data_IF_471428285055
#
_entry.id   IF_471428285055
#
_cell.length_a   1.000
_cell.length_b   1.000
_cell.length_c   1.000
_cell.angle_alpha   90.00
_cell.angle_beta   90.00
_cell.angle_gamma   90.00
#
_symmetry.space_group_name_H-M   'P 1'
#
loop_
_entity.id
_entity.type
_entity.pdbx_description
1 polymer ?
#
# COMPACT_ATOMS: atom_id res chain seq x y z
N UNK A 1 6.13 -11.46 -18.82
CA UNK A 1 6.79 -11.91 -18.01
C UNK A 1 8.32 -12.04 -16.98
N UNK A 2 9.22 -13.12 -18.02
CA UNK A 2 10.17 -13.79 -17.60
C UNK A 2 11.32 -12.70 -17.97
N UNK A 3 11.64 -11.62 -18.92
CA UNK A 3 12.56 -10.78 -18.84
C UNK A 3 12.38 -9.62 -18.04
N UNK A 4 11.46 -9.14 -17.54
CA UNK A 4 10.89 -8.35 -16.12
C UNK A 4 11.12 -8.73 -14.68
N UNK A 5 10.90 -10.26 -14.84
CA UNK A 5 11.33 -10.98 -13.70
C UNK A 5 12.77 -11.29 -13.59
N UNK A 6 13.71 -11.13 -14.60
CA UNK A 6 15.05 -11.50 -14.58
C UNK A 6 15.81 -10.04 -14.35
N UNK A 7 14.85 -8.99 -14.76
CA UNK A 7 15.68 -7.70 -13.83
C UNK A 7 15.37 -7.17 -12.49
N UNK A 8 14.18 -7.93 -11.88
CA UNK A 8 13.91 -7.85 -10.75
C UNK A 8 14.85 -8.59 -9.97
N UNK A 9 15.36 -10.04 -10.18
CA UNK A 9 16.08 -10.71 -9.76
C UNK A 9 17.75 -9.97 -9.41
N UNK A 10 18.07 -9.21 -10.46
CA UNK A 10 19.41 -8.66 -10.79
C UNK A 10 18.93 -6.98 -9.40
N UNK A 11 17.67 -6.55 -9.56
CA UNK A 11 17.82 -5.75 -8.24
C UNK A 11 18.14 -6.15 -6.71
N UNK A 12 17.11 -7.55 -6.75
CA UNK A 12 17.50 -8.31 -5.30
C UNK A 12 18.90 -8.53 -5.28
N UNK A 13 19.66 -8.64 -6.42
CA UNK A 13 20.96 -8.92 -6.04
C UNK A 13 21.99 -7.74 -5.95
N UNK A 14 21.36 -6.45 -6.53
CA UNK A 14 22.33 -5.22 -6.19
C UNK A 14 21.22 -4.92 -4.54
N UNK A 15 20.58 -4.96 -3.86
CA UNK A 15 19.65 -4.25 -2.59
C UNK A 15 20.86 -5.49 -1.40
N UNK A 16 20.86 -6.96 -2.12
CA UNK A 16 22.09 -7.37 -0.95
C UNK A 16 23.06 -6.94 -1.07
N UNK A 17 24.17 -6.54 -2.36
CA UNK A 17 25.17 -6.35 -2.45
C UNK A 17 25.39 -4.69 -1.76
N UNK A 18 24.69 -3.92 -1.40
CA UNK A 18 24.63 -2.81 -0.87
C UNK A 18 24.05 -2.37 0.32
N UNK A 19 23.74 -3.93 1.09
CA UNK A 19 23.41 -4.71 2.97
C UNK A 19 22.07 -4.35 2.86
N UNK A 20 21.09 -4.03 2.04
CA UNK A 20 19.83 -4.16 2.37
C UNK A 20 18.76 -3.68 2.11
N UNK A 21 19.24 -2.29 1.29
CA UNK A 21 18.33 -0.87 0.74
C UNK A 21 19.48 -0.50 -0.20
N UNK A 22 18.83 -0.46 -1.59
CA UNK A 22 19.47 0.07 -2.82
C UNK A 22 19.38 1.14 -3.11
N UNK A 23 18.11 1.58 -2.33
CA UNK A 23 18.25 3.61 -2.74
C UNK A 23 16.65 3.48 -1.59
N UNK A 24 16.46 4.91 -1.53
CA UNK A 24 15.86 5.62 -0.57
C UNK A 24 15.17 7.14 -0.66
N UNK A 25 14.22 7.59 -0.09
CA UNK A 25 14.27 9.05 -0.38
C UNK A 25 14.54 9.75 0.57
N UNK A 26 15.11 10.91 0.34
CA UNK A 26 15.73 11.41 1.37
C UNK A 26 15.35 12.65 2.16
N UNK A 27 14.33 13.41 0.69
CA UNK A 27 13.64 14.42 0.72
C UNK A 27 12.09 14.38 0.43
N UNK A 28 11.80 13.89 -0.17
CA UNK A 28 10.41 13.51 -1.04
C UNK A 28 9.86 13.08 0.11
N UNK A 29 8.93 13.88 1.03
CA UNK A 29 7.71 12.64 1.34
C UNK A 29 6.82 12.55 1.12
N UNK A 30 6.82 10.43 1.18
CA UNK A 30 5.70 10.32 0.45
C UNK A 30 4.26 10.55 1.38
N UNK A 31 3.24 10.58 -0.68
CA UNK A 31 1.83 10.48 -0.26
C UNK A 31 1.12 9.96 -1.43
N UNK A 32 0.46 10.15 -1.50
CA UNK A 32 -0.81 9.23 -2.86
C UNK A 32 0.04 9.73 -4.08
N UNK A 33 0.29 11.20 -4.29
CA UNK A 33 0.65 11.76 -5.43
C UNK A 33 2.18 12.06 -5.31
N UNK A 34 2.89 12.15 -4.23
CA UNK A 34 4.41 12.52 -4.31
C UNK A 34 5.00 12.42 -5.48
N UNK A 35 4.54 11.19 -5.52
CA UNK A 35 5.82 10.56 -6.90
C UNK A 35 5.33 10.58 -8.12
N UNK A 36 6.16 10.70 -9.51
CA UNK A 36 5.79 10.16 -10.90
C UNK A 36 6.05 8.93 -10.87
N UNK A 37 5.43 8.28 -11.90
CA UNK A 37 5.43 6.70 -12.25
C UNK A 37 6.79 6.27 -12.45
N UNK A 38 6.55 4.97 -11.79
CA UNK A 38 8.19 3.93 -11.91
C UNK A 38 7.48 3.29 -12.82
N UNK A 39 8.65 2.62 -13.05
CA UNK A 39 8.57 1.21 -14.28
C UNK A 39 9.99 0.39 -13.99
N UNK A 40 9.09 -1.26 -14.38
CA UNK A 40 11.13 -1.69 -14.40
C UNK A 40 10.78 -1.46 -16.24
N UNK A 41 10.62 -1.89 -16.99
CA UNK A 41 10.06 -1.71 -18.58
C UNK A 41 8.84 -1.54 -19.15
N UNK A 42 8.25 0.00 -19.43
CA UNK A 42 7.13 0.44 -19.54
C UNK A 42 6.07 -0.05 -20.67
N UNK A 43 7.18 -0.96 -21.52
CA UNK A 43 6.39 -1.33 -23.06
C UNK A 43 5.82 -2.65 -22.54
N UNK A 44 6.96 -3.88 -21.56
CA UNK A 44 6.92 -4.83 -21.06
C UNK A 44 5.33 -5.13 -20.33
N UNK A 45 5.25 -3.78 -19.28
CA UNK A 45 4.79 -4.45 -18.09
C UNK A 45 3.02 -4.53 -18.80
N UNK A 46 2.28 -5.32 -18.15
CA UNK A 46 0.58 -5.18 -18.45
C UNK A 46 -0.09 -4.52 -17.44
N UNK A 47 0.24 -5.05 -16.44
CA UNK A 47 -0.11 -3.52 -14.64
C UNK A 47 1.05 -3.06 -13.93
N UNK A 48 1.23 -2.13 -14.19
CA UNK A 48 1.91 -0.88 -14.00
C UNK A 48 1.73 -0.08 -12.63
N UNK A 49 2.74 0.15 -11.72
CA UNK A 49 2.86 1.20 -10.71
C UNK A 49 3.94 0.96 -9.59
N UNK A 50 4.54 1.57 -8.89
CA UNK A 50 5.56 1.49 -7.89
C UNK A 50 5.45 2.67 -6.84
N UNK A 51 5.96 2.10 -5.73
CA UNK A 51 5.82 3.49 -4.55
C UNK A 51 6.51 4.27 -5.00
N UNK A 52 7.56 4.40 -5.77
CA UNK A 52 8.37 5.72 -5.82
C UNK A 52 8.27 5.59 -7.21
N UNK A 53 9.31 6.58 -7.98
CA UNK A 53 9.32 6.60 -9.37
C UNK A 53 11.10 5.23 -9.91
N UNK A 54 11.07 4.77 -9.11
CA UNK A 54 12.14 4.06 -9.31
C UNK A 54 11.88 2.42 -8.74
N UNK A 55 12.03 1.05 -9.17
CA UNK A 55 11.65 -0.30 -8.18
C UNK A 55 12.58 0.30 -7.25
N UNK A 56 12.75 -0.68 -6.36
CA UNK A 56 13.44 -1.03 -4.89
C UNK A 56 13.94 0.39 -4.54
N UNK A 57 13.23 1.15 -4.89
CA UNK A 57 13.75 2.78 -4.41
C UNK A 57 12.56 2.91 -2.99
N UNK A 58 12.91 2.68 -1.52
CA UNK A 58 11.85 2.97 -0.09
C UNK A 58 11.34 4.40 -0.33
N UNK A 59 10.34 4.41 0.03
CA UNK A 59 9.75 5.86 0.02
C UNK A 59 9.98 6.38 1.51
N UNK A 60 9.77 7.84 1.90
CA UNK A 60 10.02 8.57 3.17
C UNK A 60 8.68 8.53 3.80
N UNK A 61 8.06 8.01 4.59
CA UNK A 61 6.96 8.03 5.59
C UNK A 61 7.29 8.47 6.79
N UNK A 62 7.07 9.82 7.43
CA UNK A 62 7.89 10.36 8.43
C UNK A 62 6.83 10.20 9.66
N UNK A 63 5.84 10.47 8.60
CA UNK A 63 4.10 10.65 9.99
C UNK A 63 4.47 9.59 10.84
N UNK A 64 4.69 8.28 10.98
CA UNK A 64 5.21 7.61 11.78
C UNK A 64 5.94 8.01 12.89
N UNK A 65 7.22 8.60 12.50
CA UNK A 65 8.45 9.23 13.52
C UNK A 65 9.19 9.56 12.68
N UNK A 66 9.31 11.04 12.67
CA UNK A 66 10.68 11.27 11.89
C UNK A 66 12.21 10.75 12.50
N UNK A 67 12.33 10.43 14.03
CA UNK A 67 13.40 9.93 14.46
C UNK A 67 13.43 8.30 13.90
N UNK A 68 12.59 7.75 13.57
CA UNK A 68 13.20 6.69 13.27
C UNK A 68 13.14 6.27 11.27
N UNK A 69 12.47 7.50 10.75
CA UNK A 69 12.97 7.79 9.86
C UNK A 69 14.29 8.10 9.12
N UNK A 70 15.29 9.05 10.20
CA UNK A 70 16.47 8.96 9.89
C UNK A 70 17.23 8.10 10.79
N UNK A 71 17.18 7.33 11.64
CA UNK A 71 17.81 6.13 12.14
C UNK A 71 17.78 5.00 11.22
N UNK A 72 16.84 4.77 10.15
CA UNK A 72 16.40 4.01 9.37
C UNK A 72 17.79 4.66 7.89
N UNK A 73 17.35 5.52 7.64
CA UNK A 73 18.09 6.45 6.83
C UNK A 73 19.92 6.34 6.82
N UNK A 74 20.28 6.55 8.43
CA UNK A 74 21.67 6.58 8.59
C UNK A 74 22.30 5.06 8.63
N UNK A 75 21.09 4.53 8.94
CA UNK A 75 21.70 2.69 9.28
C UNK A 75 22.09 2.34 7.97
N UNK A 76 21.73 2.82 6.93
CA UNK A 76 22.02 2.77 5.26
C UNK A 76 23.13 3.08 4.30
N UNK A 77 23.75 4.43 4.94
CA UNK A 77 24.61 5.50 4.59
C UNK A 77 23.84 6.64 4.19
N UNK A 78 22.38 6.63 4.49
CA UNK A 78 21.36 7.88 3.68
C UNK A 78 21.08 9.33 4.91
N UNK A 79 20.98 10.21 4.08
CA UNK A 79 21.14 11.22 5.32
C UNK A 79 19.71 12.31 4.95
N UNK A 80 18.82 11.74 5.74
CA UNK A 80 16.99 12.44 5.70
C UNK A 80 17.73 14.28 5.53
N UNK A 81 16.90 15.22 4.60
CA UNK A 81 17.35 16.49 4.17
C UNK A 81 16.46 16.80 5.57
N UNK A 82 17.36 18.13 6.05
CA UNK A 82 17.31 18.75 7.30
C UNK A 82 16.01 19.72 7.25
N UNK A 83 15.85 20.13 6.18
CA UNK A 83 14.02 20.80 6.25
C UNK A 83 13.05 19.93 6.46
N UNK A 84 13.24 18.69 5.82
CA UNK A 84 12.15 17.40 6.45
C UNK A 84 11.94 16.94 7.53
N UNK A 85 13.71 16.79 8.35
CA UNK A 85 13.64 16.84 9.71
C UNK A 85 12.94 18.09 10.20
N UNK A 86 13.23 19.29 9.96
CA UNK A 86 12.61 20.56 10.98
C UNK A 86 11.30 20.06 10.67
N UNK A 87 10.26 20.19 10.01
CA UNK A 87 8.84 20.10 9.64
C UNK A 87 8.25 19.32 10.51
N UNK A 88 8.79 17.88 10.31
CA UNK A 88 8.43 16.48 11.79
C UNK A 88 8.62 16.81 12.58
N UNK A 89 9.77 17.70 12.97
CA UNK A 89 9.67 18.21 14.59
C UNK A 89 9.50 19.28 15.57
N UNK A 90 9.20 20.28 14.45
CA UNK A 90 8.43 21.47 14.59
C UNK A 90 7.20 21.81 13.94
N UNK A 91 6.56 21.22 12.92
CA UNK A 91 5.60 21.65 12.71
C UNK A 91 4.40 20.88 12.52
N UNK A 92 4.77 19.64 11.73
CA UNK A 92 3.82 18.51 12.04
C UNK A 92 4.32 17.29 12.98
N UNK A 93 3.47 17.49 13.84
CA UNK A 93 3.48 15.88 15.28
C UNK A 93 3.43 14.86 14.97
N UNK A 94 4.92 14.17 15.06
CA UNK A 94 4.48 12.07 14.21
C UNK A 94 3.33 11.43 15.19
N UNK A 95 3.26 10.36 14.65
CA UNK A 95 2.50 9.27 15.62
C UNK A 95 3.60 8.80 17.02
N UNK A 96 4.39 8.73 16.89
CA UNK A 96 5.54 8.54 17.47
C UNK A 96 6.02 9.07 18.34
N UNK A 97 5.89 10.58 18.13
CA UNK A 97 6.12 11.80 19.31
C UNK A 97 4.89 11.61 20.09
N UNK A 98 3.49 12.03 19.72
CA UNK A 98 2.32 12.03 20.49
C UNK A 98 1.72 10.53 21.18
N UNK A 99 2.15 9.41 21.02
CA UNK A 99 2.66 8.03 22.00
C UNK A 99 3.64 8.37 23.00
N UNK A 100 4.79 8.99 22.93
CA UNK A 100 5.94 9.15 23.76
C UNK A 100 5.59 10.13 24.73
N UNK A 101 4.82 11.21 24.55
CA UNK A 101 4.37 12.16 25.11
C UNK A 101 3.13 12.33 26.08
N UNK A 102 2.56 11.13 25.41
CA UNK A 102 1.17 10.34 26.99
C UNK A 102 1.51 9.13 27.56
N UNK A 103 3.08 8.89 27.39
CA UNK A 103 3.24 7.32 28.09
C UNK A 103 3.88 7.25 29.61
N UNK A 104 3.43 6.77 30.29
CA UNK A 104 3.45 7.22 31.95
C UNK A 104 4.70 6.27 31.94
N UNK A 105 5.47 6.86 32.90
CA UNK A 105 7.23 6.06 33.70
C UNK A 105 7.54 4.70 33.46
N UNK A 106 5.86 3.97 34.12
CA UNK A 106 5.62 2.59 34.15
C UNK A 106 5.56 1.97 32.74
N UNK A 107 4.84 2.50 31.54
CA UNK A 107 4.84 1.66 30.68
C UNK A 107 6.10 1.79 30.07
N UNK A 108 7.01 3.30 29.89
CA UNK A 108 8.36 3.07 29.49
C UNK A 108 9.07 2.44 30.49
N UNK A 109 9.06 1.82 31.45
CA UNK A 109 9.90 0.98 32.26
C UNK A 109 9.50 -0.52 31.40
N UNK A 110 8.25 -0.93 31.43
CA UNK A 110 7.71 -2.34 30.92
C UNK A 110 8.34 -2.14 29.17
N UNK A 111 8.70 -0.99 28.73
CA UNK A 111 9.29 -1.50 27.32
C UNK A 111 11.03 -1.73 27.03
N UNK A 112 11.24 -1.22 28.73
CA UNK A 112 13.01 -0.94 28.47
C UNK A 112 13.44 -1.93 28.94
N UNK A 113 12.57 -2.84 29.96
CA UNK A 113 13.02 -4.09 30.99
C UNK A 113 12.45 -5.60 29.74
N UNK A 114 11.72 -4.94 28.63
CA UNK A 114 12.01 -6.36 27.69
C UNK A 114 10.16 -7.11 27.48
N UNK A 115 9.31 -6.80 28.60
CA UNK A 115 8.53 -7.53 29.16
C UNK A 115 7.23 -7.23 28.10
N UNK A 116 7.35 -5.77 27.89
CA UNK A 116 6.39 -5.70 26.37
C UNK A 116 7.16 -4.56 25.51
N UNK A 117 7.36 -5.55 23.93
CA UNK A 117 7.67 -5.13 22.55
C UNK A 117 7.53 -5.14 21.60
N UNK A 118 7.84 -4.44 20.69
CA UNK A 118 6.97 -4.80 19.46
C UNK A 118 5.87 -4.24 19.01
N UNK A 119 5.65 -2.79 20.25
CA UNK A 119 4.48 -2.22 20.21
C UNK A 119 4.28 -0.90 19.56
N UNK A 120 3.15 -1.10 18.32
CA UNK A 120 3.35 0.09 16.87
C UNK A 120 3.03 1.60 17.43
N UNK A 121 4.57 1.77 18.53
CA UNK A 121 4.87 3.74 18.77
C UNK A 121 5.87 4.14 18.16
N UNK A 122 6.56 2.81 16.95
CA UNK A 122 7.94 3.49 16.06
C UNK A 122 7.72 3.00 14.48
N UNK A 123 6.08 2.85 14.20
CA UNK A 123 5.61 2.33 12.95
C UNK A 123 4.47 2.17 12.50
N UNK A 124 4.19 2.13 11.43
CA UNK A 124 2.47 1.98 10.86
C UNK A 124 2.00 1.31 11.58
N UNK A 125 0.94 0.75 12.23
CA UNK A 125 0.28 0.03 12.98
C UNK A 125 -0.23 -1.45 12.33
N UNK A 126 -0.41 -0.51 10.56
CA UNK A 126 -1.13 -2.06 9.65
C UNK A 126 -2.70 -2.76 10.05
N UNK A 127 -2.35 -3.71 9.54
CA UNK A 127 -3.66 -4.91 10.45
C UNK A 127 -4.79 -3.87 9.70
N UNK A 128 -5.00 -3.28 8.80
CA UNK A 128 -6.31 -2.51 8.06
C UNK A 128 -5.70 -3.06 6.65
N UNK A 129 -7.04 -3.58 5.95
CA UNK A 129 -7.42 -3.87 5.12
C UNK A 129 -8.17 -2.73 3.99
N UNK A 130 -7.89 -2.19 3.47
CA UNK A 130 -8.67 -1.56 2.00
C UNK A 130 -9.44 -2.24 1.09
N UNK A 131 -10.77 -2.59 1.06
CA UNK A 131 -11.10 -3.00 -0.10
C UNK A 131 -11.14 -2.71 -1.25
N UNK A 132 -10.07 -3.32 -2.03
CA UNK A 132 -9.39 -2.79 -2.78
C UNK A 132 -10.00 -2.98 -4.01
N UNK A 133 -10.67 -4.22 -3.89
CA UNK A 133 -12.09 -4.55 -5.57
C UNK A 133 -13.05 -3.48 -5.73
N UNK A 134 -13.46 -2.39 -4.97
CA UNK A 134 -14.39 -1.35 -4.92
C UNK A 134 -13.92 -0.61 -6.08
N UNK A 135 -12.31 -0.12 -6.36
CA UNK A 135 -11.83 0.49 -7.20
C UNK A 135 -12.21 -0.43 -8.87
N UNK A 136 -11.87 -1.20 -9.08
CA UNK A 136 -11.94 -2.13 -9.96
C UNK A 136 -13.98 -1.91 -10.88
N UNK A 137 -14.37 -2.36 -9.61
CA UNK A 137 -15.92 -2.63 -9.49
C UNK A 137 -16.87 -1.33 -9.45
N UNK A 138 -16.32 0.28 -8.80
CA UNK A 138 -17.46 0.76 -8.81
C UNK A 138 -17.06 2.12 -9.66
N UNK A 139 -15.34 2.26 -10.16
CA UNK A 139 -14.72 3.34 -9.98
C UNK A 139 -14.72 3.81 -8.91
N UNK A 140 -14.08 5.46 -8.97
CA UNK A 140 -13.55 6.41 -8.36
C UNK A 140 -14.31 6.99 -8.07
N UNK A 141 -15.39 7.84 -9.06
CA UNK A 141 -16.61 8.75 -8.99
C UNK A 141 -18.14 8.28 -8.11
N UNK A 142 -18.14 6.70 -8.48
CA UNK A 142 -19.43 6.32 -7.53
C UNK A 142 -18.33 6.22 -5.74
N UNK A 143 -17.41 5.88 -5.59
CA UNK A 143 -16.93 5.69 -4.50
C UNK A 143 -17.29 6.99 -3.55
N UNK A 144 -16.49 7.98 -4.21
CA UNK A 144 -16.37 9.40 -3.99
C UNK A 144 -17.80 10.07 -3.57
N UNK A 145 -18.88 9.71 -4.25
CA UNK A 145 -20.43 10.31 -4.24
C UNK A 145 -21.11 9.38 -2.78
N UNK A 146 -20.24 8.15 -2.71
CA UNK A 146 -21.25 7.62 -1.45
C UNK A 146 -20.67 8.05 -0.43
N UNK A 147 -19.19 8.65 -0.62
CA UNK A 147 -18.43 8.89 0.73
C UNK A 147 -18.97 10.56 0.97
N UNK A 148 -19.48 11.36 0.35
CA UNK A 148 -19.96 12.63 0.18
C UNK A 148 -21.49 12.44 1.27
N UNK A 149 -22.26 11.11 0.87
CA UNK A 149 -23.26 10.69 0.78
C UNK A 149 -23.51 10.21 2.60
N UNK A 150 -22.42 9.58 2.97
CA UNK A 150 -21.39 9.07 4.39
C UNK A 150 -21.48 10.49 5.29
N UNK A 151 -20.81 11.52 4.93
CA UNK A 151 -20.60 12.75 5.09
C UNK A 151 -22.12 13.72 5.91
N UNK A 152 -22.45 13.18 4.89
CA UNK A 152 -24.20 14.26 5.24
C UNK A 152 -25.25 13.64 6.09
N UNK A 153 -24.87 12.13 6.41
CA UNK A 153 -25.65 11.64 7.23
C UNK A 153 -24.76 10.72 8.54
N UNK A 154 -24.07 11.53 8.73
CA UNK A 154 -22.99 11.57 10.15
C UNK A 154 -23.68 12.36 11.34
N UNK A 155 -24.11 12.10 12.03
CA UNK A 155 -24.62 12.71 13.63
C UNK A 155 -26.42 13.05 12.90
N UNK A 156 -26.68 13.14 14.07
CA UNK A 156 -28.49 13.36 14.57
C UNK A 156 -28.39 15.27 14.77
N UNK A 157 -27.29 16.19 14.16
CA UNK A 157 -27.66 17.47 14.91
C UNK A 157 -26.37 17.67 16.35
N UNK A 158 -25.98 16.73 16.98
CA UNK A 158 -25.20 16.98 17.73
C UNK A 158 -23.70 16.40 17.84
N UNK A 159 -23.05 17.61 17.58
CA UNK A 159 -21.31 17.91 17.51
C UNK A 159 -20.65 16.79 18.73
N UNK A 160 -20.65 15.90 18.99
CA UNK A 160 -20.05 15.44 20.02
C UNK A 160 -18.05 15.52 19.09
N UNK A 161 -17.28 14.62 20.46
CA UNK A 161 -15.85 14.54 19.75
C UNK A 161 -16.09 12.84 18.91
N UNK A 162 -16.70 11.92 19.12
CA UNK A 162 -17.02 11.29 18.25
C UNK A 162 -17.33 11.56 16.64
N UNK A 163 -18.43 12.07 16.72
CA UNK A 163 -19.04 12.96 15.41
C UNK A 163 -18.47 13.53 14.80
N UNK A 164 -17.24 14.97 15.51
CA UNK A 164 -16.64 15.41 14.75
C UNK A 164 -15.37 15.13 14.04
N UNK A 165 -15.14 13.35 15.23
CA UNK A 165 -13.72 12.93 14.41
C UNK A 165 -14.17 12.05 13.07
N UNK A 166 -15.16 11.37 13.90
CA UNK A 166 -15.84 10.11 11.96
C UNK A 166 -15.98 11.14 11.15
N UNK A 167 -17.09 12.56 11.25
CA UNK A 167 -17.06 13.65 9.98
C UNK A 167 -15.45 14.17 9.25
N UNK A 168 -14.49 14.13 10.20
CA UNK A 168 -13.13 14.64 9.74
C UNK A 168 -12.35 13.45 8.86
N UNK A 169 -12.43 12.34 9.95
CA UNK A 169 -11.98 10.88 9.18
C UNK A 169 -12.17 11.04 7.37
N UNK A 170 -13.71 10.82 7.83
CA UNK A 170 -14.89 10.65 6.36
C UNK A 170 -14.16 12.16 5.10
N UNK A 171 -14.30 12.97 5.35
CA UNK A 171 -13.52 13.93 4.58
C UNK A 171 -12.49 13.58 4.32
N UNK A 172 -10.98 13.04 5.07
CA UNK A 172 -9.53 12.91 4.64
C UNK A 172 -9.83 11.56 3.48
N UNK A 173 -11.08 10.64 3.90
CA UNK A 173 -11.31 9.36 3.16
C UNK A 173 -11.32 10.19 1.74
N UNK A 174 -12.47 10.50 1.71
CA UNK A 174 -13.41 11.83 0.46
C UNK A 174 -11.94 12.56 -0.10
N UNK A 175 -10.72 12.89 0.08
CA UNK A 175 -9.52 13.68 -0.13
C UNK A 175 -8.89 12.33 -0.91
N UNK A 176 -8.28 11.36 -0.28
CA UNK A 176 -8.04 10.46 -0.06
C UNK A 176 -8.27 9.98 -1.40
N UNK A 177 -9.67 9.50 -2.05
CA UNK A 177 -10.03 8.88 -3.44
C UNK A 177 -9.52 10.18 -4.57
N UNK A 178 -9.91 11.21 -3.89
CA UNK A 178 -9.50 12.40 -5.04
C UNK A 178 -8.01 12.28 -5.83
N UNK A 179 -6.74 12.31 -4.63
CA UNK A 179 -5.74 11.52 -4.46
C UNK A 179 -5.20 10.98 -5.59
N UNK A 180 -6.45 9.45 -5.53
CA UNK A 180 -6.28 8.19 -6.16
C UNK A 180 -6.71 8.32 -7.56
N UNK A 181 -7.72 8.85 -7.49
CA UNK A 181 -7.84 9.50 -9.28
C UNK A 181 -6.29 10.34 -9.53
N UNK A 182 -5.95 11.06 -9.01
CA UNK A 182 -4.89 11.92 -10.11
C UNK A 182 -3.43 10.52 -9.89
N UNK A 183 -3.55 9.99 -8.92
CA UNK A 183 -2.52 8.78 -8.60
C UNK A 183 -2.80 7.65 -10.20
N UNK A 184 -4.19 7.74 -10.62
CA UNK A 184 -4.37 6.52 -11.81
C UNK A 184 -3.72 7.92 -13.04
N UNK A 185 -3.89 9.08 -13.56
CA UNK A 185 -3.63 9.99 -13.89
C UNK A 185 -2.39 10.02 -14.14
N UNK A 186 -1.40 9.77 -12.79
CA UNK A 186 -0.08 10.06 -13.29
C UNK A 186 0.44 8.95 -14.04
N UNK A 187 -0.14 7.69 -13.65
CA UNK A 187 -0.02 6.72 -14.46
C UNK A 187 -0.59 6.25 -16.10
N UNK A 188 -1.43 7.35 -16.42
CA UNK A 188 -2.42 7.68 -17.84
C UNK A 188 -3.32 6.89 -17.71
N UNK A 189 -4.22 6.49 -17.05
CA UNK A 189 -5.62 6.05 -16.59
C UNK A 189 -6.46 6.34 -15.92
N UNK A 190 -7.39 6.33 -16.53
CA UNK A 190 -8.87 7.16 -16.07
C UNK A 190 -9.92 5.89 -15.31
N UNK A 191 -9.40 6.41 -13.99
CA UNK A 191 -9.69 5.11 -12.95
C UNK A 191 -11.53 5.88 -12.45
N UNK A 192 -11.50 6.79 -12.85
CA UNK A 192 -13.08 7.64 -12.69
C UNK A 192 -14.12 6.44 -12.63
N UNK A 193 -14.38 5.46 -13.42
CA UNK A 193 -15.38 4.84 -14.14
C UNK A 193 -14.96 3.02 -13.12
N UNK A 194 -16.24 1.98 -13.65
CA UNK A 194 -15.88 0.73 -12.97
C UNK A 194 -14.84 0.22 -14.21
N UNK A 195 -14.00 -0.34 -13.73
CA UNK A 195 -13.14 -1.38 -14.80
C UNK A 195 -13.87 -2.39 -15.86
N UNK A 196 -13.68 -2.03 -17.30
CA UNK A 196 -14.53 -2.71 -18.29
C UNK A 196 -13.61 -4.10 -18.56
N UNK A 197 -13.36 -4.16 -18.15
CA UNK A 197 -12.10 -5.55 -18.92
C UNK A 197 -11.60 -6.00 -17.98
N UNK A 198 -10.32 -7.20 -17.75
CA UNK A 198 -9.44 -8.20 -16.98
C UNK A 198 -8.25 -6.88 -16.55
N UNK A 199 -8.02 -6.86 -17.98
CA UNK A 199 -6.40 -6.11 -17.64
C UNK A 199 -6.99 -4.79 -16.44
N UNK A 200 -8.06 -3.92 -16.95
CA UNK A 200 -8.55 -3.18 -15.67
C UNK A 200 -8.80 -2.88 -14.50
N UNK A 201 -9.71 -4.02 -14.80
CA UNK A 201 -9.78 -5.13 -13.49
C UNK A 201 -8.83 -5.14 -12.30
N UNK A 202 -7.30 -5.55 -12.62
CA UNK A 202 -6.18 -5.58 -11.75
C UNK A 202 -5.59 -4.67 -11.70
N UNK A 203 -5.38 -3.41 -12.65
CA UNK A 203 -4.55 -2.43 -12.39
C UNK A 203 -5.58 -1.50 -11.91
N UNK A 204 -6.64 -1.52 -11.64
CA UNK A 204 -7.75 -0.59 -10.58
C UNK A 204 -7.58 -0.56 -9.20
N UNK A 205 -7.48 -2.67 -9.37
CA UNK A 205 -7.16 -2.94 -7.72
C UNK A 205 -5.90 -2.65 -7.57
N UNK A 206 -5.22 -3.15 -8.41
CA UNK A 206 -3.47 -2.07 -7.78
C UNK A 206 -3.70 -1.03 -7.88
N UNK A 207 -4.34 -0.05 -8.59
CA UNK A 207 -3.78 1.24 -7.95
C UNK A 207 -4.62 1.73 -6.89
N UNK A 208 -5.53 1.20 -6.14
CA UNK A 208 -6.11 1.41 -5.03
C UNK A 208 -5.36 0.70 -3.70
N UNK A 209 -4.56 -0.48 -4.22
CA UNK A 209 -3.90 -0.96 -3.26
C UNK A 209 -2.45 -0.01 -3.03
N UNK A 210 -1.81 0.12 -4.15
CA UNK A 210 -0.99 1.54 -4.66
C UNK A 210 -0.85 2.25 -3.72
N UNK A 211 -1.87 3.39 -3.62
CA UNK A 211 -2.13 4.67 -2.83
C UNK A 211 -1.81 4.20 -1.50
N UNK A 212 -2.76 3.11 -0.83
CA UNK A 212 -2.56 2.84 0.32
C UNK A 212 -0.94 2.17 0.68
N UNK A 213 0.09 1.82 -0.40
CA UNK A 213 1.29 1.74 0.18
C UNK A 213 2.57 2.84 -0.24
N UNK A 214 2.02 3.77 -0.62
CA UNK A 214 2.08 5.11 -1.00
C UNK A 214 2.24 6.05 0.56
N UNK A 215 0.80 5.62 1.15
CA UNK A 215 0.71 7.01 2.07
C UNK A 215 1.13 5.90 3.33
N UNK A 216 1.03 4.80 3.60
CA UNK A 216 1.04 4.04 5.19
C UNK A 216 2.35 3.03 4.89
N UNK A 217 3.04 3.01 6.09
CA UNK A 217 4.06 1.95 6.26
C UNK A 217 3.75 1.30 7.37
N UNK A 218 2.53 0.60 7.08
CA UNK A 218 1.88 -0.55 8.29
C UNK A 218 2.57 -1.83 8.30
N UNK A 219 3.01 -2.42 9.24
CA UNK A 219 3.37 -3.72 9.57
C UNK A 219 3.47 -4.82 8.63
N UNK A 220 1.94 -4.95 8.51
CA UNK A 220 1.57 -6.06 7.49
C UNK A 220 0.09 -5.04 7.01
N UNK A 221 0.38 -5.13 5.30
CA UNK A 221 -0.36 -4.25 4.45
C UNK A 221 -0.81 -5.23 3.50
N UNK A 222 -1.74 -6.09 3.69
CA UNK A 222 -2.45 -6.93 3.17
C UNK A 222 -3.63 -6.74 2.34
N UNK A 223 -3.07 -7.59 1.06
CA UNK A 223 -4.28 -7.13 -0.08
C UNK A 223 -5.54 -7.65 0.13
N UNK A 224 -6.18 -8.33 0.77
CA UNK A 224 -7.10 -9.26 1.42
C UNK A 224 -7.78 -10.82 0.41
N UNK A 225 -9.06 -10.36 -0.73
CA UNK A 225 -9.20 -11.97 -1.23
C UNK A 225 -9.76 -11.11 -2.19
N UNK A 226 -8.96 -11.41 -3.45
CA UNK A 226 -8.97 -10.42 -4.43
C UNK A 226 -9.09 -11.61 -5.40
N UNK A 227 -7.94 -12.93 -5.31
CA UNK A 227 -8.04 -13.77 -6.63
C UNK A 227 -9.61 -14.37 -7.14
N UNK A 228 -10.16 -14.80 -6.51
CA UNK A 228 -11.65 -15.26 -7.24
C UNK A 228 -12.52 -13.98 -7.74
N UNK A 229 -12.52 -12.96 -6.74
CA UNK A 229 -12.86 -11.50 -7.29
C UNK A 229 -12.28 -11.22 -8.71
N UNK A 230 -11.31 -11.70 -9.19
CA UNK A 230 -10.91 -11.14 -10.30
C UNK A 230 -10.95 -12.20 -11.57
N UNK A 231 -11.39 -13.44 -10.69
CA UNK A 231 -11.73 -14.51 -11.47
C UNK A 231 -13.25 -13.93 -12.78
N UNK A 232 -13.59 -13.28 -11.86
CA UNK A 232 -15.52 -12.65 -12.62
C UNK A 232 -14.35 -11.47 -13.97
N UNK A 233 -14.42 -11.38 -14.05
CA UNK A 233 -13.48 -10.58 -15.02
C UNK A 233 -12.78 -11.62 -16.01
N UNK A 234 -11.61 -12.01 -15.42
CA UNK A 234 -11.06 -13.06 -16.40
C UNK A 234 -11.91 -13.97 -17.02
N UNK A 235 -12.87 -14.98 -16.56
CA UNK A 235 -13.42 -15.50 -16.96
C UNK A 235 -14.22 -15.28 -18.21
N UNK A 236 -15.37 -14.02 -18.19
CA UNK A 236 -15.95 -12.95 -18.85
C UNK A 236 -15.00 -12.75 -20.28
N UNK A 237 -13.88 -12.43 -20.14
CA UNK A 237 -13.00 -12.02 -21.09
C UNK A 237 -12.38 -13.20 -21.93
N UNK A 238 -12.20 -14.59 -21.20
CA UNK A 238 -11.99 -15.73 -21.68
C UNK A 238 -13.16 -16.09 -22.89
N UNK A 239 -14.59 -15.88 -22.12
CA UNK A 239 -15.93 -16.43 -23.25
C UNK A 239 -16.15 -15.46 -23.98
N UNK A 240 -15.80 -14.39 -23.98
CA UNK A 240 -15.40 -12.92 -24.98
C UNK A 240 -14.69 -13.30 -25.92
N UNK A 241 -13.81 -14.27 -25.86
CA UNK A 241 -12.26 -14.51 -26.67
C UNK A 241 -12.08 -13.29 -26.57
N UNK A 242 -11.63 -12.11 -26.31
CA UNK A 242 -10.82 -10.79 -25.90
C UNK A 242 -9.60 -11.25 -24.97
N UNK A 243 -9.64 -11.92 -24.42
CA UNK A 243 -8.15 -12.34 -23.60
C UNK A 243 -7.96 -14.18 -23.97
N UNK A 244 -6.95 -14.44 -24.13
CA UNK A 244 -6.52 -16.11 -23.90
C UNK A 244 -6.27 -16.66 -22.05
N UNK A 245 -6.08 -17.60 -22.54
CA UNK A 245 -5.49 -18.37 -21.00
C UNK A 245 -4.05 -17.59 -20.57
N UNK A 246 -3.16 -17.68 -21.71
CA UNK A 246 -1.73 -17.08 -21.54
C UNK A 246 -1.52 -15.64 -21.12
N UNK A 247 -2.50 -14.81 -21.89
CA UNK A 247 -2.29 -13.32 -21.13
C UNK A 247 -3.09 -12.94 -19.81
N UNK A 248 -4.21 -13.50 -19.66
CA UNK A 248 -4.51 -14.07 -18.21
C UNK A 248 -3.77 -14.34 -17.09
N UNK A 249 -2.70 -15.61 -17.22
CA UNK A 249 -1.39 -15.84 -16.63
C UNK A 249 -0.67 -14.70 -16.68
N UNK A 250 -0.50 -13.85 -18.24
CA UNK A 250 0.65 -12.67 -17.63
C UNK A 250 -0.11 -11.44 -16.80
N UNK A 251 -1.19 -11.38 -17.17
CA UNK A 251 -1.30 -10.05 -16.19
C UNK A 251 -1.50 -10.82 -14.46
N UNK A 252 -2.13 -12.08 -14.19
CA UNK A 252 -1.75 -12.37 -12.67
C UNK A 252 -0.20 -12.15 -12.32
N UNK A 253 0.77 -12.82 -13.21
CA UNK A 253 2.29 -12.85 -12.72
C UNK A 253 2.63 -11.52 -12.56
N UNK A 254 2.22 -10.40 -14.02
CA UNK A 254 2.54 -8.86 -13.59
C UNK A 254 1.92 -8.06 -12.37
N UNK A 255 0.73 -8.67 -11.75
CA UNK A 255 -0.17 -7.85 -10.90
C UNK A 255 0.93 -8.39 -9.49
N UNK A 256 1.64 -9.93 -9.41
CA UNK A 256 1.89 -10.59 -8.13
C UNK A 256 3.07 -10.42 -8.31
N UNK A 257 4.07 -10.00 -9.31
CA UNK A 257 5.30 -9.33 -9.59
C UNK A 257 5.17 -7.85 -8.69
N UNK A 258 4.41 -6.92 -8.99
CA UNK A 258 4.37 -5.45 -8.35
C UNK A 258 4.36 -5.69 -6.50
N UNK A 259 3.23 -6.51 -6.32
CA UNK A 259 3.33 -6.97 -4.80
C UNK A 259 4.46 -7.36 -4.15
N UNK A 260 5.41 -8.66 -4.87
CA UNK A 260 6.55 -8.78 -4.42
C UNK A 260 8.15 -7.94 -4.63
N UNK A 261 7.24 -6.50 -4.96
CA UNK A 261 8.42 -5.35 -4.81
C UNK A 261 7.79 -4.27 -4.16
N UNK A 262 7.04 -4.37 -3.02
CA UNK A 262 6.32 -3.43 -2.05
C UNK A 262 7.57 -3.42 -0.85
N UNK A 263 8.34 -2.35 -0.20
CA UNK A 263 9.49 -2.14 0.20
C UNK A 263 9.18 -0.90 1.18
N UNK A 264 9.38 -1.02 2.28
CA UNK A 264 9.56 0.31 3.85
C UNK A 264 10.84 -0.01 4.08
N UNK A 265 11.28 1.38 4.08
CA UNK A 265 12.09 1.66 4.83
C UNK A 265 12.28 1.48 6.14
N UNK A 266 12.82 0.42 6.64
CA UNK A 266 12.93 -0.15 8.25
C UNK A 266 14.35 0.17 9.35
N UNK A 267 13.60 0.74 10.63
CA UNK A 267 15.30 0.27 11.21
C UNK A 267 15.78 -0.89 11.69
N UNK A 268 17.01 -1.24 11.74
CA UNK A 268 17.96 -2.39 12.22
C UNK A 268 16.69 -3.36 13.62
N UNK A 269 16.59 -2.18 14.59
CA UNK A 269 15.20 -2.86 15.50
C UNK A 269 14.15 -3.56 15.17
N UNK A 270 13.82 -2.97 13.69
CA UNK A 270 12.61 -3.40 13.52
C UNK A 270 12.89 -5.02 12.88
N UNK A 271 13.89 -4.79 11.88
CA UNK A 271 14.15 -5.79 11.06
C UNK A 271 14.60 -7.18 12.51
N UNK A 272 15.01 -6.47 13.21
CA UNK A 272 15.32 -7.66 14.34
C UNK A 272 14.12 -8.31 14.65
N UNK A 273 12.77 -7.70 14.94
CA UNK A 273 11.82 -8.28 15.71
C UNK A 273 10.65 -8.60 14.39
N UNK A 274 11.17 -8.26 13.42
CA UNK A 274 10.21 -8.72 11.73
C UNK A 274 11.47 -8.97 11.08
N UNK A 275 12.08 -10.08 11.14
CA UNK A 275 12.95 -10.69 10.10
C UNK A 275 12.82 -11.25 8.52
N UNK A 276 13.61 -10.79 7.69
CA UNK A 276 13.22 -10.96 6.53
C UNK A 276 12.60 -9.82 5.38
N UNK A 277 12.28 -9.16 5.92
CA UNK A 277 11.88 -7.19 5.01
C UNK A 277 10.25 -7.86 4.91
N UNK A 278 9.71 -8.19 5.99
CA UNK A 278 8.37 -8.39 5.62
C UNK A 278 7.29 -7.84 5.43
N UNK A 279 6.33 -7.52 4.60
CA UNK A 279 5.10 -6.47 4.24
C UNK A 279 3.99 -7.25 4.41
N UNK A 280 3.71 -8.83 4.35
CA UNK A 280 2.48 -9.36 4.51
C UNK A 280 1.29 -8.53 3.45
N UNK A 281 1.96 -8.84 2.05
CA UNK A 281 0.99 -8.56 1.31
C UNK A 281 0.43 -9.68 0.78
N UNK A 282 -0.33 -10.34 1.89
CA UNK A 282 -1.34 -11.41 1.84
C UNK A 282 -2.73 -11.26 1.42
N UNK A 283 -2.77 -12.59 0.31
CA UNK A 283 -3.49 -12.69 -0.44
C UNK A 283 -4.60 -13.68 0.11
N UNK A 284 -5.63 -13.86 0.90
CA UNK A 284 -7.11 -14.87 0.95
C UNK A 284 -7.57 -15.73 -0.48
N UNK A 285 -7.09 -17.04 -0.79
CA UNK A 285 -6.82 -18.04 -1.64
C UNK A 285 -7.90 -18.78 -1.30
N UNK A 286 -9.54 -18.68 -2.43
CA UNK A 286 -10.33 -20.01 -2.29
C UNK A 286 -11.13 -19.86 -1.10
N UNK A 287 -11.54 -20.65 0.00
CA UNK A 287 -12.32 -21.29 0.59
C UNK A 287 -13.42 -21.36 0.42
N UNK A 288 -14.82 -21.30 1.25
CA UNK A 288 -15.97 -22.19 0.65
C UNK A 288 -17.25 -21.04 1.21
N UNK A 289 -18.53 -20.95 0.49
CA UNK A 289 -19.13 -19.03 1.28
C UNK A 289 -19.89 -20.59 1.83
N UNK A 290 -21.11 -19.04 2.43
CA UNK A 290 -21.77 -19.93 2.97
C UNK A 290 -23.42 -20.64 2.57
N UNK A 291 -23.12 -20.72 1.46
CA UNK A 291 -24.51 -21.37 0.54
C UNK A 291 -23.89 -22.58 0.16
N UNK A 292 -22.61 -23.26 0.77
CA UNK A 292 -21.58 -24.23 0.84
C UNK A 292 -20.76 -24.67 -0.48
N UNK A 293 -21.02 -23.92 -1.25
CA UNK A 293 -20.01 -23.81 -2.63
C UNK A 293 -18.83 -23.62 -2.45
N UNK A 294 -17.89 -23.87 -2.99
CA UNK A 294 -16.47 -23.69 -3.35
C UNK A 294 -16.27 -22.22 -3.86
N UNK A 295 -15.55 -21.48 -3.06
CA UNK A 295 -14.61 -20.15 -3.28
C UNK A 295 -13.20 -20.01 -4.37
N UNK A 296 -13.00 -21.93 -4.54
CA UNK A 296 -11.97 -21.94 -5.30
C UNK A 296 -11.86 -21.10 -7.06
N UNK A 297 -11.85 -20.63 -7.46
CA UNK A 297 -11.15 -20.66 -9.33
C UNK A 297 -10.45 -20.77 -10.16
N UNK A 298 -10.36 -20.87 -11.03
CA UNK A 298 -9.23 -20.80 -11.88
C UNK A 298 -8.26 -19.41 -11.83
N UNK A 299 -8.47 -18.66 -11.59
CA UNK A 299 -7.48 -17.75 -10.34
C UNK A 299 -6.47 -17.64 -9.00
N UNK A 300 -7.72 -18.54 -8.71
CA UNK A 300 -6.89 -19.47 -7.75
C UNK A 300 -5.70 -20.10 -7.90
N UNK A 301 -5.98 -21.19 -8.72
CA UNK A 301 -4.79 -21.45 -9.19
C UNK A 301 -3.33 -20.83 -9.95
N UNK A 302 -3.90 -19.83 -11.17
CA UNK A 302 -3.09 -18.55 -11.83
C UNK A 302 -2.18 -18.15 -10.49
N UNK A 303 -3.03 -17.58 -9.57
CA UNK A 303 -2.06 -17.10 -8.40
C UNK A 303 -0.94 -17.77 -7.48
N UNK A 304 -1.22 -19.79 -7.87
CA UNK A 304 -0.17 -20.16 -7.21
C UNK A 304 0.90 -20.14 -8.20
#
# INVERSE_FOLDING_TARGET
TKALWAQVMDLNKQEREAGGVLDMDTKVVSTITSHGPGYLNKDLETVVGFQTEKPFKRSLQPFGGIRMSEQSAEAYGFKIDEEISRIFRDWRKTHNQGVFDAYTPEMRAARRSGVITGLPDAYGRGRIIGDYRRVALYGVDRLIAEKQKDFANIGDGTMSDDVIRLREEVSEQYRALLELKELGNIYGFDISKPASNAREAFQWLYLGYLAAIKEQNGAAMSLGRTSTFLDIYVQRDLENGTLTEEQAQELVDHFVMKLRLVKFARTPEYNALFSGDPTWVTESIAGVGEDGRPLVTKNSFRFL
#
